data_IF_386990320166
#
_entry.id   IF_386990320166
#
_cell.length_a   1.000
_cell.length_b   1.000
_cell.length_c   1.000
_cell.angle_alpha   90.00
_cell.angle_beta   90.00
_cell.angle_gamma   90.00
#
_symmetry.space_group_name_H-M   'P 1'
#
loop_
_entity.id
_entity.type
_entity.pdbx_description
1 polymer ?
#
# COMPACT_ATOMS: atom_id res chain seq x y z
N UNK A 1 -7.72 -11.10 -7.31
CA UNK A 1 -7.55 -9.83 -7.41
C UNK A 1 -8.79 -9.18 -6.67
N UNK A 2 -8.81 -8.17 -5.93
CA UNK A 2 -9.52 -8.29 -4.74
C UNK A 2 -9.88 -7.13 -3.92
N UNK A 3 -9.65 -7.00 -2.77
CA UNK A 3 -9.50 -5.78 -2.09
C UNK A 3 -8.52 -5.05 -2.44
N UNK A 4 -6.75 -5.48 -2.83
CA UNK A 4 -6.16 -4.59 -3.19
C UNK A 4 -6.12 -4.21 -4.43
N UNK A 5 -6.58 -4.83 -5.69
CA UNK A 5 -7.05 -3.63 -6.77
C UNK A 5 -8.54 -2.61 -6.40
N UNK A 6 -8.77 -3.16 -5.21
CA UNK A 6 -10.03 -1.86 -4.56
C UNK A 6 -9.52 -0.31 -4.12
N UNK A 7 -8.01 -0.84 -3.79
CA UNK A 7 -6.86 0.18 -3.26
C UNK A 7 -6.63 1.01 -4.48
N UNK A 8 -6.02 0.27 -5.44
CA UNK A 8 -5.69 0.86 -6.74
C UNK A 8 -6.55 1.46 -7.21
N UNK A 9 -7.73 1.94 -7.44
CA UNK A 9 -8.71 2.23 -8.03
C UNK A 9 -8.91 3.88 -7.72
N UNK A 10 -8.04 4.13 -6.18
CA UNK A 10 -7.54 5.27 -5.89
C UNK A 10 -6.33 6.04 -6.70
N UNK A 11 -5.73 5.19 -7.02
CA UNK A 11 -4.28 5.74 -8.31
C UNK A 11 -4.89 5.93 -9.49
N UNK A 12 -4.72 6.56 -10.12
CA UNK A 12 -5.08 6.49 -11.28
C UNK A 12 -3.85 6.05 -11.92
N UNK A 13 -4.24 5.20 -12.96
CA UNK A 13 -3.42 4.75 -14.31
C UNK A 13 -2.55 3.64 -13.64
N UNK A 14 -2.98 2.97 -12.38
CA UNK A 14 -1.85 1.52 -11.93
C UNK A 14 -2.34 1.08 -11.61
N UNK A 15 -2.12 -0.37 -11.99
CA UNK A 15 -3.03 -1.67 -11.53
C UNK A 15 -2.23 -2.62 -10.92
N UNK A 16 -2.69 -2.93 -10.40
CA UNK A 16 -2.05 -4.24 -8.76
C UNK A 16 -2.95 -5.02 -8.95
N UNK A 17 -2.14 -6.30 -9.47
CA UNK A 17 -3.42 -7.76 -8.82
C UNK A 17 -2.83 -8.58 -8.08
N UNK A 18 -3.87 -9.02 -7.18
CA UNK A 18 -3.67 -10.32 -6.51
C UNK A 18 -4.26 -11.34 -7.29
N UNK A 19 -3.28 -12.18 -7.65
CA UNK A 19 -3.96 -13.84 -8.41
C UNK A 19 -3.27 -15.21 -8.21
N UNK A 20 -4.22 -16.37 -8.51
CA UNK A 20 -3.43 -17.39 -8.27
C UNK A 20 -2.35 -17.73 -9.41
N UNK A 21 -1.35 -17.99 -8.49
CA UNK A 21 0.03 -18.10 -9.13
C UNK A 21 -0.01 -19.08 -10.64
N UNK A 22 0.48 -18.50 -11.51
CA UNK A 22 0.88 -19.18 -12.89
C UNK A 22 1.09 -20.55 -12.68
N UNK A 23 1.86 -20.99 -11.68
CA UNK A 23 2.23 -22.10 -11.57
C UNK A 23 1.45 -23.15 -10.39
N UNK A 24 0.83 -22.85 -10.59
CA UNK A 24 -0.33 -23.60 -9.56
C UNK A 24 -0.62 -23.86 -8.25
N UNK A 25 1.27 -23.21 -7.82
CA UNK A 25 0.99 -23.45 -6.45
C UNK A 25 0.49 -22.95 -5.21
N UNK A 26 0.70 -22.68 -4.18
CA UNK A 26 -0.10 -21.53 -2.98
C UNK A 26 0.68 -20.47 -3.24
N UNK A 27 -0.20 -19.53 -3.06
CA UNK A 27 0.53 -18.37 -3.15
C UNK A 27 1.67 -17.71 -2.13
N UNK A 28 2.28 -16.99 -2.06
CA UNK A 28 2.89 -16.52 -0.58
C UNK A 28 2.97 -15.34 -0.72
N UNK A 29 3.75 -14.16 0.24
CA UNK A 29 4.06 -13.13 0.08
C UNK A 29 5.32 -12.58 -0.30
N UNK A 30 6.18 -13.58 -0.19
CA UNK A 30 7.43 -13.11 -0.53
C UNK A 30 8.28 -12.85 0.85
N UNK A 31 9.50 -12.99 1.13
CA UNK A 31 10.08 -12.32 1.54
C UNK A 31 11.00 -11.18 1.62
N UNK A 32 10.90 -9.89 2.51
CA UNK A 32 11.66 -8.81 2.12
C UNK A 32 11.24 -7.99 1.18
N UNK A 33 9.83 -8.79 0.79
CA UNK A 33 9.26 -7.56 -0.73
C UNK A 33 8.46 -6.50 -0.07
N UNK A 34 8.54 -5.77 -0.75
CA UNK A 34 7.40 -4.75 -0.99
C UNK A 34 6.93 -3.78 -1.53
N UNK A 35 5.92 -3.26 -1.75
CA UNK A 35 5.56 -2.48 -3.24
C UNK A 35 4.65 -1.04 -2.62
N UNK A 36 6.00 0.15 -3.32
CA UNK A 36 4.94 1.12 -2.62
C UNK A 36 4.79 2.09 -3.97
N UNK A 37 3.46 3.01 -3.81
CA UNK A 37 2.35 3.72 -4.37
C UNK A 37 3.02 4.90 -3.88
N UNK A 38 3.69 5.67 -4.56
CA UNK A 38 3.64 6.84 -4.19
C UNK A 38 2.61 7.66 -5.26
N UNK A 39 1.76 8.92 -3.66
CA UNK A 39 0.66 9.29 -4.10
C UNK A 39 0.83 10.97 -3.95
N UNK A 40 -0.37 11.53 -4.58
CA UNK A 40 -0.20 13.12 -4.73
C UNK A 40 0.06 14.13 -3.07
N UNK A 41 -0.83 13.54 -2.23
CA UNK A 41 -0.74 14.16 -1.01
C UNK A 41 -0.43 13.73 -0.05
N UNK A 42 -0.54 13.72 1.23
CA UNK A 42 -0.49 13.19 2.63
C UNK A 42 -1.96 12.91 2.43
N UNK A 43 -2.68 13.46 2.52
CA UNK A 43 -4.25 12.58 2.75
C UNK A 43 -4.44 11.63 2.13
N UNK A 44 -4.27 11.29 1.16
CA UNK A 44 -4.01 10.20 -0.16
C UNK A 44 -3.52 9.19 0.72
N UNK A 45 -2.83 9.39 1.11
CA UNK A 45 -1.74 8.24 2.86
C UNK A 45 -2.64 7.61 3.13
N UNK A 46 -3.14 8.39 3.41
CA UNK A 46 -3.85 8.17 4.78
C UNK A 46 -5.63 7.59 4.41
N UNK A 47 -5.62 7.67 3.42
CA UNK A 47 -6.97 7.74 2.61
C UNK A 47 -6.87 6.04 2.37
N UNK A 48 -5.84 5.90 1.33
CA UNK A 48 -5.63 4.80 1.31
C UNK A 48 -4.73 3.16 2.22
N UNK A 49 -4.59 3.88 3.55
CA UNK A 49 -4.12 3.25 4.53
C UNK A 49 -5.49 2.72 5.19
N UNK A 50 -6.49 3.51 5.42
CA UNK A 50 -7.81 3.48 6.20
C UNK A 50 -8.71 2.27 5.17
N UNK A 51 -8.26 2.83 3.98
CA UNK A 51 -9.07 2.07 2.69
C UNK A 51 -8.30 0.42 3.06
N UNK A 52 -7.30 -0.07 3.09
CA UNK A 52 -6.24 -1.11 3.20
C UNK A 52 -7.04 -1.91 4.33
N UNK A 53 -6.84 -0.86 5.94
CA UNK A 53 -7.40 -1.60 6.99
C UNK A 53 -8.89 -1.94 7.19
N UNK A 54 -9.94 -1.23 6.26
CA UNK A 54 -10.93 -1.63 6.03
C UNK A 54 -11.79 -2.72 5.19
N UNK A 55 -10.46 -2.83 4.29
CA UNK A 55 -10.69 -3.79 3.92
C UNK A 55 -10.31 -5.16 4.03
N UNK A 56 -10.17 -4.96 5.76
CA UNK A 56 -9.28 -6.01 6.03
C UNK A 56 -8.15 -6.79 6.25
N UNK A 57 -7.36 -5.64 5.94
CA UNK A 57 -5.49 -5.82 6.06
C UNK A 57 -5.02 -5.26 7.10
N UNK A 58 -4.26 -5.14 7.64
CA UNK A 58 -2.94 -5.21 8.99
C UNK A 58 -2.45 -4.07 8.66
N UNK A 59 -2.36 -3.30 9.71
CA UNK A 59 -1.34 -2.57 10.30
C UNK A 59 -0.32 -2.23 10.01
N UNK A 60 1.23 -1.59 9.56
CA UNK A 60 1.91 -2.05 9.47
C UNK A 60 3.12 -0.80 9.59
N UNK A 61 2.16 0.05 9.76
CA UNK A 61 2.56 1.67 9.92
C UNK A 61 1.75 2.46 9.98
N UNK A 62 1.40 2.99 11.03
CA UNK A 62 0.39 4.67 10.72
C UNK A 62 0.95 5.07 10.30
N UNK A 63 -0.34 6.28 9.28
CA UNK A 63 0.39 7.56 8.43
C UNK A 63 1.18 8.38 9.27
N UNK A 64 2.56 9.29 8.76
CA UNK A 64 2.93 9.86 9.34
C UNK A 64 3.66 9.87 8.46
N UNK A 65 4.39 11.45 9.06
CA UNK A 65 5.73 11.67 8.51
C UNK A 65 6.97 11.10 9.32
N UNK A 66 8.25 9.95 8.20
CA UNK A 66 9.41 9.54 8.86
C UNK A 66 10.73 10.10 8.23
N UNK A 67 11.53 11.08 9.06
CA UNK A 67 11.35 11.10 10.48
C UNK A 67 10.17 12.12 10.85
N UNK A 68 9.77 12.48 11.95
CA UNK A 68 8.33 13.14 12.34
C UNK A 68 8.62 14.49 11.29
N UNK A 69 9.69 15.30 11.53
CA UNK A 69 9.98 16.78 11.49
C UNK A 69 10.50 16.38 9.81
N UNK A 70 10.38 15.34 9.04
CA UNK A 70 11.06 15.59 7.14
C UNK A 70 9.76 15.67 6.57
N UNK A 71 10.00 15.30 5.68
CA UNK A 71 9.07 15.41 4.25
C UNK A 71 8.51 14.58 3.50
N UNK A 72 8.47 13.62 4.17
CA UNK A 72 8.25 12.37 3.34
C UNK A 72 7.01 11.36 4.21
N UNK A 73 6.01 11.38 3.76
CA UNK A 73 4.65 10.77 4.69
C UNK A 73 4.49 9.94 4.67
N UNK A 74 4.27 8.46 5.37
CA UNK A 74 3.89 6.94 4.60
C UNK A 74 3.07 6.72 5.72
N UNK A 75 2.61 5.52 4.96
CA UNK A 75 1.94 4.38 5.78
C UNK A 75 2.26 2.95 5.62
N UNK A 76 1.78 2.05 6.34
CA UNK A 76 2.43 0.96 5.68
C UNK A 76 1.10 0.07 5.84
N UNK A 77 0.57 -1.06 4.97
CA UNK A 77 -0.22 -1.89 5.60
C UNK A 77 0.15 -3.72 4.90
N UNK A 78 -0.50 -4.59 5.39
CA UNK A 78 -0.28 -5.83 4.89
C UNK A 78 -1.87 -6.31 3.84
N UNK A 79 -1.87 -6.81 2.82
CA UNK A 79 -3.19 -7.42 2.50
C UNK A 79 -3.57 -8.44 3.13
N UNK A 80 -4.85 -9.08 2.74
CA UNK A 80 -5.19 -10.73 3.27
C UNK A 80 -4.57 -11.43 2.56
N UNK A 81 -3.43 -11.48 1.75
CA UNK A 81 -2.53 -12.39 1.03
C UNK A 81 -1.20 -11.95 2.38
N UNK A 82 -1.03 -11.38 2.74
CA UNK A 82 -0.03 -10.78 3.79
C UNK A 82 1.31 -10.12 2.50
N UNK A 83 1.06 -9.45 1.60
CA UNK A 83 1.88 -8.67 0.46
C UNK A 83 2.07 -7.33 1.41
N UNK A 84 2.98 -6.47 1.65
CA UNK A 84 3.07 -5.48 2.15
C UNK A 84 3.24 -4.29 1.09
N UNK A 85 2.64 -3.03 1.81
CA UNK A 85 2.42 -2.01 0.83
C UNK A 85 2.46 -0.88 1.68
N UNK A 86 3.11 0.17 0.75
CA UNK A 86 3.62 1.00 0.99
C UNK A 86 2.71 2.39 0.43
N UNK A 87 2.65 3.67 1.27
CA UNK A 87 1.49 4.53 0.14
C UNK A 87 2.22 5.64 0.62
N UNK A 88 3.01 6.52 -0.19
CA UNK A 88 4.03 7.56 0.02
C UNK A 88 3.85 8.63 -0.39
N UNK A 89 4.21 9.71 0.09
CA UNK A 89 3.89 11.25 -0.67
C UNK A 89 5.35 12.02 0.09
N UNK A 90 6.17 12.69 -1.03
CA UNK A 90 7.28 13.59 -0.75
C UNK A 90 6.94 14.87 -1.02
N UNK A 91 6.94 15.85 0.09
CA UNK A 91 6.61 16.77 -0.22
C UNK A 91 7.36 18.04 -0.42
N UNK A 92 8.53 17.25 -0.49
CA UNK A 92 9.83 18.17 -1.20
C UNK A 92 9.46 17.91 -2.51
N UNK A 93 9.39 17.04 -3.75
CA UNK A 93 9.12 17.03 -4.43
C UNK A 93 7.84 17.23 -5.44
N UNK A 94 7.71 18.24 -5.34
CA UNK A 94 6.84 18.88 -5.78
C UNK A 94 6.58 18.94 -7.50
#
# INVERSE_FOLDING_TARGET
KRQAYSLINKLENIEFYITKPFDGNQANFGNGTMIAFSVETAEIVANCHRAGIDAGGKDEGAPGYRPADGNIYYAYVRDLDGNKLCFVHDKGCS
#
